data_IF_220602141227
#
_entry.id   IF_220602141227
#
_cell.length_a   1.000
_cell.length_b   1.000
_cell.length_c   1.000
_cell.angle_alpha   90.00
_cell.angle_beta   90.00
_cell.angle_gamma   90.00
#
_symmetry.space_group_name_H-M   'P 1'
#
loop_
_entity.id
_entity.type
_entity.pdbx_description
1 polymer ?
#
# COMPACT_ATOMS: atom_id res chain seq x y z
N UNK A 1 -3.95 16.47 -12.92
CA UNK A 1 -5.11 16.66 -11.98
C UNK A 1 -5.89 17.53 -12.47
N UNK A 2 -5.26 18.82 -12.40
CA UNK A 2 -5.84 20.11 -12.08
C UNK A 2 -6.61 20.31 -13.77
N UNK A 3 -5.68 19.99 -14.95
CA UNK A 3 -5.88 19.93 -16.24
C UNK A 3 -7.46 18.68 -16.71
N UNK A 4 -8.15 18.01 -15.95
CA UNK A 4 -8.98 17.56 -15.91
C UNK A 4 -10.88 18.45 -15.42
N UNK A 5 -11.29 18.70 -17.18
CA UNK A 5 -12.65 18.73 -15.98
C UNK A 5 -13.89 18.65 -15.63
N UNK A 6 -14.64 19.16 -15.73
CA UNK A 6 -15.82 18.05 -14.99
C UNK A 6 -16.66 17.07 -16.26
N UNK A 7 -17.11 17.74 -17.24
CA UNK A 7 -17.59 17.04 -18.68
C UNK A 7 -16.15 15.89 -18.69
N UNK A 8 -15.30 16.12 -18.80
CA UNK A 8 -14.54 14.46 -19.04
C UNK A 8 -14.62 13.68 -17.87
N UNK A 9 -14.61 14.28 -16.93
CA UNK A 9 -14.61 13.27 -15.61
C UNK A 9 -16.28 12.96 -15.72
N UNK A 10 -16.92 13.50 -16.05
CA UNK A 10 -18.31 12.97 -16.35
C UNK A 10 -18.45 11.59 -17.23
N UNK A 11 -18.01 11.86 -18.45
CA UNK A 11 -17.58 10.59 -19.29
C UNK A 11 -16.49 9.45 -18.92
N UNK A 12 -16.51 9.86 -18.10
CA UNK A 12 -15.25 8.54 -17.70
C UNK A 12 -16.07 7.84 -16.25
N UNK A 13 -16.95 8.28 -15.51
CA UNK A 13 -17.09 8.05 -14.84
C UNK A 13 -18.70 7.49 -14.82
N UNK A 14 -19.03 6.45 -14.78
CA UNK A 14 -20.41 5.83 -15.17
C UNK A 14 -21.56 6.33 -13.84
N UNK A 15 -22.46 6.11 -14.21
CA UNK A 15 -23.92 6.65 -13.74
C UNK A 15 -23.73 5.53 -12.33
N UNK A 16 -23.41 4.21 -12.69
CA UNK A 16 -23.91 2.79 -12.06
C UNK A 16 -22.43 2.72 -11.27
N UNK A 17 -21.13 3.62 -11.62
CA UNK A 17 -19.91 3.69 -10.21
C UNK A 17 -21.17 4.81 -9.15
N UNK A 18 -21.29 5.73 -9.98
CA UNK A 18 -21.95 6.82 -8.28
C UNK A 18 -22.81 6.02 -7.56
N UNK A 19 -23.84 5.56 -8.32
CA UNK A 19 -24.93 4.44 -7.68
C UNK A 19 -24.22 3.32 -6.57
N UNK A 20 -23.48 2.68 -6.97
CA UNK A 20 -22.53 1.92 -6.68
C UNK A 20 -21.62 2.61 -5.03
N UNK A 21 -21.26 3.25 -5.55
CA UNK A 21 -20.75 4.80 -4.51
C UNK A 21 -21.65 4.87 -3.05
N UNK A 22 -22.75 5.50 -3.55
CA UNK A 22 -24.19 5.83 -2.59
C UNK A 22 -24.49 4.58 -1.86
N UNK A 23 -24.65 3.32 -2.39
CA UNK A 23 -24.80 2.19 -1.84
C UNK A 23 -23.97 1.41 -0.46
N UNK A 24 -22.57 1.83 -0.98
CA UNK A 24 -21.51 1.55 0.22
C UNK A 24 -21.77 2.55 1.19
N UNK A 25 -22.23 3.27 1.22
CA UNK A 25 -22.55 4.41 2.56
C UNK A 25 -22.90 4.38 3.80
N UNK A 26 -23.45 3.33 3.54
CA UNK A 26 -24.54 2.14 4.90
C UNK A 26 -23.45 1.60 5.21
N UNK A 27 -22.67 1.15 4.50
CA UNK A 27 -21.69 -0.08 4.98
C UNK A 27 -20.65 0.53 5.28
N UNK A 28 -20.05 2.18 5.38
CA UNK A 28 -18.93 2.84 5.75
C UNK A 28 -18.58 2.47 7.60
N UNK A 29 -19.20 1.69 8.24
CA UNK A 29 -18.54 1.10 9.59
C UNK A 29 -17.70 -0.16 9.26
N UNK A 30 -18.64 -0.40 8.37
CA UNK A 30 -17.23 -1.84 8.33
C UNK A 30 -16.09 -1.76 7.22
N UNK A 31 -16.02 -0.43 6.57
CA UNK A 31 -14.62 -0.31 6.04
C UNK A 31 -14.11 0.35 7.51
N UNK A 32 -14.36 1.06 8.43
CA UNK A 32 -13.47 1.64 9.40
C UNK A 32 -12.91 0.60 10.00
N UNK A 33 -13.90 -0.08 10.58
CA UNK A 33 -13.78 -1.46 11.46
C UNK A 33 -12.29 -2.09 10.11
N UNK A 34 -12.63 -2.30 9.15
CA UNK A 34 -11.18 -3.24 8.51
C UNK A 34 -9.65 -2.22 8.41
N UNK A 35 -9.89 -1.28 8.68
CA UNK A 35 -8.97 0.00 8.43
C UNK A 35 -8.42 -0.17 10.33
N UNK A 36 -9.16 -0.27 11.21
CA UNK A 36 -8.88 -0.21 12.27
C UNK A 36 -8.20 -1.63 12.99
N UNK A 37 -8.61 -2.66 12.23
CA UNK A 37 -8.14 -3.76 12.36
C UNK A 37 -6.40 -3.98 11.81
N UNK A 38 -7.00 -3.30 10.53
CA UNK A 38 -5.85 -3.48 9.82
C UNK A 38 -4.78 -2.62 10.52
N UNK A 39 -5.03 -1.45 10.89
CA UNK A 39 -3.76 -0.71 11.72
C UNK A 39 -3.21 -1.10 12.88
N UNK A 40 -4.47 -2.26 13.78
CA UNK A 40 -3.83 -3.25 15.37
C UNK A 40 -2.69 -4.11 14.67
N UNK A 41 -3.27 -5.08 13.23
CA UNK A 41 -2.68 -5.95 12.71
C UNK A 41 -0.90 -5.09 12.94
N UNK A 42 -1.01 -3.87 11.90
CA UNK A 42 0.40 -3.17 11.60
C UNK A 42 1.08 -2.90 12.43
N UNK A 43 0.72 -2.77 13.71
CA UNK A 43 1.34 -2.22 15.19
C UNK A 43 1.80 -3.93 15.53
N UNK A 44 1.29 -4.71 15.97
CA UNK A 44 1.29 -6.08 16.15
C UNK A 44 2.49 -6.72 15.25
N UNK A 45 2.98 -6.85 13.80
CA UNK A 45 3.79 -6.73 12.87
C UNK A 45 4.85 -6.36 13.00
N UNK A 46 4.97 -5.05 13.95
CA UNK A 46 5.96 -3.57 13.73
C UNK A 46 6.66 -3.98 15.58
N UNK A 47 6.08 -4.77 16.20
CA UNK A 47 6.16 -5.34 17.87
C UNK A 47 7.54 -5.95 17.63
N UNK A 48 8.56 -6.34 17.28
CA UNK A 48 9.80 -7.13 17.42
C UNK A 48 10.72 -6.19 16.74
N UNK A 49 10.33 -4.95 16.34
CA UNK A 49 11.55 -3.74 15.57
C UNK A 49 11.66 -3.49 17.17
N UNK A 50 10.78 -3.19 18.77
CA UNK A 50 10.73 -3.01 19.57
C UNK A 50 12.61 -3.64 19.80
N UNK A 51 13.30 -4.79 20.37
CA UNK A 51 13.94 -5.33 20.59
C UNK A 51 15.13 -4.28 20.13
N UNK A 52 15.19 -3.78 19.23
CA UNK A 52 16.11 -3.31 18.36
C UNK A 52 16.83 -2.07 17.92
N UNK A 53 14.64 -1.00 17.80
CA UNK A 53 14.71 -0.09 17.52
C UNK A 53 13.14 0.19 17.51
N UNK A 54 13.22 0.71 19.02
CA UNK A 54 11.64 1.14 19.86
C UNK A 54 11.13 2.08 19.35
N UNK A 55 12.07 3.39 19.05
CA UNK A 55 11.81 4.64 18.36
C UNK A 55 11.20 5.06 17.07
N UNK A 56 11.35 3.78 16.00
CA UNK A 56 10.51 3.98 14.97
C UNK A 56 9.39 3.38 15.24
N UNK A 57 9.52 2.31 16.19
CA UNK A 57 7.54 1.93 16.82
C UNK A 57 6.83 2.88 16.63
N UNK A 58 7.53 3.73 18.23
CA UNK A 58 6.72 4.59 18.02
C UNK A 58 6.34 6.06 16.98
N UNK A 59 7.23 6.01 16.21
CA UNK A 59 6.80 7.17 14.60
C UNK A 59 5.72 5.98 14.26
N UNK A 60 5.83 5.16 14.05
CA UNK A 60 5.07 3.57 13.40
C UNK A 60 3.61 4.25 14.12
N UNK A 61 3.69 4.22 15.30
CA UNK A 61 2.34 4.19 15.98
C UNK A 61 1.77 5.68 16.13
N UNK A 62 2.50 6.95 15.95
CA UNK A 62 2.32 7.91 15.84
C UNK A 62 1.58 8.55 14.75
N UNK A 63 2.70 7.75 13.20
CA UNK A 63 1.86 8.05 12.08
C UNK A 63 0.40 7.53 11.91
N UNK A 64 -0.02 5.99 12.34
CA UNK A 64 -0.80 5.51 11.79
C UNK A 64 -2.12 5.92 12.80
N UNK A 65 -1.73 6.42 14.48
CA UNK A 65 -2.58 6.91 14.73
C UNK A 65 -3.68 8.40 14.54
N UNK A 66 -2.75 9.28 13.74
CA UNK A 66 -3.14 10.21 12.81
C UNK A 66 -3.99 9.51 12.06
N UNK A 67 -3.44 8.82 10.87
CA UNK A 67 -4.21 8.27 9.78
C UNK A 67 -5.62 7.33 10.52
N UNK A 68 -5.57 6.94 11.49
CA UNK A 68 -7.03 6.41 11.81
C UNK A 68 -7.92 7.26 12.00
N UNK A 69 -7.64 8.67 13.15
CA UNK A 69 -8.05 9.81 13.37
C UNK A 69 -8.45 10.73 12.49
N UNK A 70 -7.91 10.97 11.24
CA UNK A 70 -8.37 11.36 10.11
C UNK A 70 -9.25 10.74 9.09
N UNK A 71 -8.84 9.51 9.42
CA UNK A 71 -10.00 8.17 8.64
C UNK A 71 -11.65 8.42 8.96
N UNK A 72 -11.36 8.28 10.23
CA UNK A 72 -12.88 8.50 11.24
C UNK A 72 -13.48 9.53 11.11
N UNK A 73 -12.52 10.86 10.80
CA UNK A 73 -13.13 11.90 10.86
C UNK A 73 -13.73 12.51 9.21
N UNK A 74 -13.98 11.51 8.35
CA UNK A 74 -14.37 12.05 7.14
C UNK A 74 -15.76 11.60 6.58
N UNK A 75 -16.39 12.07 5.78
CA UNK A 75 -17.41 11.97 5.38
C UNK A 75 -17.89 10.64 5.04
N UNK A 76 -18.59 9.79 4.50
CA UNK A 76 -19.07 8.91 4.77
C UNK A 76 -18.39 8.41 3.43
N UNK A 77 -19.00 9.06 1.99
CA UNK A 77 -18.67 9.78 0.65
C UNK A 77 -16.88 9.41 0.46
N UNK A 78 -16.49 10.12 1.37
CA UNK A 78 -14.69 10.50 1.47
C UNK A 78 -14.08 9.15 1.91
N UNK A 79 -15.01 8.26 3.25
CA UNK A 79 -14.31 6.94 3.46
C UNK A 79 -13.99 5.89 2.67
N UNK A 80 -15.23 5.90 1.94
CA UNK A 80 -15.17 4.71 0.90
C UNK A 80 -14.14 5.59 -0.17
N UNK A 81 -14.21 6.57 -1.10
CA UNK A 81 -13.13 6.81 -2.19
C UNK A 81 -11.80 6.99 -1.95
N UNK A 82 -11.60 6.79 -0.17
CA UNK A 82 -10.18 7.00 0.40
C UNK A 82 -9.74 5.32 1.08
N UNK A 83 -10.57 4.37 0.92
CA UNK A 83 -10.21 3.43 1.43
C UNK A 83 -9.37 2.56 1.14
N UNK A 84 -8.71 2.39 -0.41
CA UNK A 84 -7.69 1.84 -0.56
C UNK A 84 -6.47 2.54 -0.71
N UNK A 85 -6.58 3.84 -0.87
CA UNK A 85 -5.33 4.74 -0.42
C UNK A 85 -5.46 4.79 0.96
N UNK A 86 -5.69 4.64 1.95
CA UNK A 86 -5.58 4.31 3.64
C UNK A 86 -5.12 3.14 3.89
N UNK A 87 -5.76 1.87 3.14
CA UNK A 87 -5.54 0.51 3.44
C UNK A 87 -3.62 0.28 2.95
N UNK A 88 -3.37 1.14 2.00
CA UNK A 88 -2.07 1.10 0.84
C UNK A 88 -1.33 1.98 2.25
N UNK A 89 -1.94 2.53 2.42
CA UNK A 89 -0.52 3.45 3.72
C UNK A 89 -0.20 2.89 5.38
N UNK A 90 -1.37 2.03 5.44
CA UNK A 90 -1.39 0.88 6.74
C UNK A 90 -0.43 0.00 6.38
N UNK A 91 -0.72 -0.60 5.35
CA UNK A 91 0.29 -2.15 5.05
C UNK A 91 1.51 -2.03 4.54
N UNK A 92 1.83 -0.53 3.68
CA UNK A 92 3.12 -0.03 3.63
C UNK A 92 3.73 0.47 4.65
N UNK A 93 2.93 0.70 5.48
CA UNK A 93 3.74 0.93 7.62
C UNK A 93 4.38 -0.30 7.46
N UNK A 94 3.08 -1.19 8.04
CA UNK A 94 3.16 -2.80 8.08
C UNK A 94 4.69 -2.75 7.73
N UNK A 95 4.83 -3.20 6.35
CA UNK A 95 5.88 -3.82 5.43
C UNK A 95 7.18 -3.25 5.83
N UNK A 96 7.07 -1.96 5.86
CA UNK A 96 8.34 -1.08 5.93
C UNK A 96 9.09 -1.04 7.30
N UNK A 97 8.34 -1.43 8.83
CA UNK A 97 8.48 -1.26 10.26
C UNK A 97 8.74 -3.06 9.97
N UNK A 98 8.08 -3.62 9.94
CA UNK A 98 8.40 -5.29 9.89
C UNK A 98 9.81 -5.62 9.23
N UNK A 99 10.35 -5.05 7.91
CA UNK A 99 11.80 -5.35 7.68
C UNK A 99 12.74 -4.79 8.33
N UNK A 100 12.98 -3.52 8.88
CA UNK A 100 13.38 -2.87 9.63
C UNK A 100 14.66 -3.97 10.98
N UNK A 101 13.73 -4.73 11.40
CA UNK A 101 13.92 -5.54 11.76
C UNK A 101 15.58 -6.69 11.14
N UNK A 102 15.36 -6.63 10.23
CA UNK A 102 16.50 -7.11 9.15
C UNK A 102 17.59 -6.58 8.95
N UNK A 103 17.39 -5.27 9.41
CA UNK A 103 18.61 -4.35 9.01
C UNK A 103 19.40 -4.31 10.38
N UNK A 104 19.23 -5.09 11.23
CA UNK A 104 20.65 -5.03 12.16
C UNK A 104 21.78 -5.12 12.19
N UNK A 105 22.09 -3.73 12.33
CA UNK A 105 23.89 -4.02 12.33
C UNK A 105 24.07 -3.67 13.66
N UNK A 106 25.74 -4.28 14.23
CA UNK A 106 25.42 -4.19 15.35
C UNK A 106 26.77 -2.95 15.58
N UNK A 107 27.18 -2.29 14.37
CA UNK A 107 28.36 -1.49 14.28
C UNK A 107 27.18 0.34 14.40
N UNK A 108 25.73 -0.30 14.06
CA UNK A 108 24.95 1.47 13.89
C UNK A 108 24.32 1.50 14.72
N UNK A 109 25.37 2.35 16.02
CA UNK A 109 24.70 2.96 16.84
C UNK A 109 23.55 3.82 17.01
N UNK A 110 23.78 4.30 16.29
CA UNK A 110 22.27 6.17 15.85
C UNK A 110 21.78 5.42 14.45
N UNK A 111 21.38 3.99 14.47
CA UNK A 111 20.28 3.39 13.37
C UNK A 111 20.24 4.02 12.57
N UNK A 112 21.17 4.61 11.80
CA UNK A 112 20.98 5.12 10.28
C UNK A 112 20.93 4.63 9.26
N UNK A 113 21.27 2.89 9.46
CA UNK A 113 20.41 2.00 8.09
C UNK A 113 19.07 1.99 8.19
N UNK A 114 18.39 1.24 9.10
CA UNK A 114 17.06 1.34 9.27
C UNK A 114 16.42 3.14 8.95
N UNK A 115 16.44 4.14 9.47
CA UNK A 115 15.77 5.27 8.83
C UNK A 115 16.52 5.83 7.26
N UNK A 116 17.24 5.54 6.67
CA UNK A 116 17.70 5.42 5.31
C UNK A 116 17.11 4.39 4.32
N UNK A 117 16.26 3.21 5.13
CA UNK A 117 15.79 2.40 4.64
C UNK A 117 14.31 3.02 4.33
N UNK A 118 13.78 3.14 5.87
CA UNK A 118 12.21 4.00 6.24
C UNK A 118 12.05 4.89 4.74
N UNK A 119 13.18 6.30 5.09
CA UNK A 119 12.99 7.42 3.95
C UNK A 119 13.22 6.54 2.25
N UNK A 120 14.27 6.04 2.02
CA UNK A 120 14.15 5.14 0.40
C UNK A 120 12.63 4.24 0.23
N UNK A 121 12.40 3.56 1.30
CA UNK A 121 10.63 2.70 0.76
C UNK A 121 9.65 3.68 1.17
N UNK A 122 9.45 4.75 1.12
CA UNK A 122 8.56 6.13 1.47
C UNK A 122 8.69 6.91 0.06
N UNK A 123 9.93 6.73 -0.20
CA UNK A 123 10.03 7.49 -1.38
C UNK A 123 10.04 6.76 -3.05
N UNK A 124 10.45 5.39 -2.84
CA UNK A 124 10.67 4.59 -3.94
C UNK A 124 9.19 4.29 -3.58
N UNK A 125 7.53 3.87 -2.94
CA UNK A 125 6.71 3.62 -2.91
C UNK A 125 6.15 4.93 -3.37
N UNK A 126 6.38 6.26 -2.76
CA UNK A 126 5.33 7.26 -4.07
C UNK A 126 5.53 7.56 -4.76
N UNK A 127 7.01 7.43 -5.78
CA UNK A 127 7.91 7.68 -6.98
C UNK A 127 6.60 6.43 -7.50
N UNK A 128 7.13 5.21 -7.50
CA UNK A 128 6.11 4.28 -7.96
C UNK A 128 4.63 4.52 -8.29
N UNK A 129 4.09 4.82 -7.15
CA UNK A 129 2.84 5.46 -7.06
C UNK A 129 2.42 6.75 -8.06
N UNK A 130 3.10 7.31 -8.22
CA UNK A 130 2.69 8.91 -8.92
C UNK A 130 3.21 8.34 -10.50
N UNK A 131 3.84 7.28 -10.67
CA UNK A 131 4.01 7.13 -12.04
C UNK A 131 2.66 6.23 -12.19
N UNK A 132 2.09 5.30 -11.92
CA UNK A 132 0.87 4.84 -12.07
C UNK A 132 -0.36 5.67 -12.15
N UNK A 133 -0.20 6.36 -11.36
CA UNK A 133 -1.65 7.69 -11.41
C UNK A 133 -0.86 8.60 -12.60
N UNK A 134 -0.06 9.29 -12.68
CA UNK A 134 0.62 9.56 -13.80
C UNK A 134 -0.22 8.75 -15.14
N UNK A 135 0.62 7.99 -15.14
CA UNK A 135 -0.19 6.65 -16.54
C UNK A 135 -1.25 6.97 -16.89
N UNK A 136 -2.02 6.10 -15.59
CA UNK A 136 -3.60 6.05 -15.90
C UNK A 136 -4.14 7.28 -16.48
N UNK A 137 -3.67 8.48 -15.39
CA UNK A 137 -4.75 9.90 -15.98
C UNK A 137 -4.31 10.16 -17.44
N UNK A 138 -3.20 9.93 -17.93
CA UNK A 138 -2.79 10.29 -19.06
C UNK A 138 -3.15 9.23 -20.67
N UNK A 139 -3.69 7.83 -19.69
CA UNK A 139 -4.07 7.27 -20.71
C UNK A 139 -5.88 7.35 -20.52
N UNK A 140 -6.16 8.02 -19.43
CA UNK A 140 -8.28 7.69 -19.47
C UNK A 140 -8.61 9.37 -19.81
N UNK A 141 -7.68 10.26 -19.75
CA UNK A 141 -7.82 11.70 -20.12
C UNK A 141 -7.38 12.18 -20.82
N UNK A 142 -6.15 11.73 -21.29
CA UNK A 142 -5.34 12.58 -22.51
C UNK A 142 -5.26 11.80 -23.56
N UNK A 143 -4.63 12.44 -24.93
CA UNK A 143 -4.70 11.93 -25.74
C UNK A 143 -3.44 11.03 -26.23
N UNK A 144 -2.32 11.03 -25.57
CA UNK A 144 -1.04 10.21 -25.59
C UNK A 144 -1.50 9.11 -25.07
N UNK A 145 -1.50 7.90 -26.11
CA UNK A 145 -0.87 6.03 -25.77
C UNK A 145 0.43 6.21 -25.22
N UNK A 146 1.08 6.57 -24.53
CA UNK A 146 2.46 6.26 -24.15
C UNK A 146 2.72 4.67 -23.68
N UNK A 147 2.93 3.97 -24.50
CA UNK A 147 3.14 2.55 -24.38
C UNK A 147 4.00 2.12 -23.47
N UNK A 148 5.36 2.20 -23.30
CA UNK A 148 6.62 2.11 -22.57
C UNK A 148 6.41 2.49 -21.21
N UNK A 149 5.34 3.81 -20.75
CA UNK A 149 5.48 3.10 -19.06
C UNK A 149 4.25 2.44 -18.66
N UNK A 150 2.89 2.02 -19.43
CA UNK A 150 2.15 1.09 -19.59
C UNK A 150 3.00 -0.56 -19.24
N UNK A 151 3.72 -0.44 -20.23
CA UNK A 151 4.65 -2.07 -20.13
C UNK A 151 5.28 -2.36 -18.75
N UNK A 152 5.98 -0.91 -18.39
CA UNK A 152 6.45 -0.66 -17.24
C UNK A 152 5.70 -1.62 -16.18
N UNK A 153 5.04 -0.56 -15.73
CA UNK A 153 3.73 -0.67 -14.72
C UNK A 153 3.26 -2.06 -14.37
N UNK A 154 2.90 -2.51 -15.46
CA UNK A 154 2.33 -3.96 -15.87
C UNK A 154 3.51 -5.04 -15.41
N UNK A 155 4.47 -5.03 -16.03
CA UNK A 155 5.58 -5.69 -15.34
C UNK A 155 6.03 -5.89 -14.25
N UNK A 156 5.88 -4.87 -13.28
CA UNK A 156 6.33 -4.74 -11.89
C UNK A 156 5.42 -5.27 -10.91
N UNK A 157 3.97 -4.88 -11.88
CA UNK A 157 2.70 -5.45 -10.71
C UNK A 157 2.60 -7.15 -10.96
N UNK A 158 2.52 -7.76 -12.15
CA UNK A 158 2.85 -9.03 -12.24
C UNK A 158 4.02 -9.90 -11.70
N UNK A 159 5.11 -8.85 -11.71
CA UNK A 159 6.66 -9.78 -10.54
C UNK A 159 6.18 -9.80 -9.22
N UNK A 160 5.21 -8.53 -8.71
CA UNK A 160 5.10 -8.35 -7.37
C UNK A 160 3.84 -9.50 -6.90
N UNK A 161 3.01 -10.01 -7.75
CA UNK A 161 2.25 -11.15 -7.73
C UNK A 161 2.69 -12.26 -7.55
N UNK A 162 3.64 -12.50 -8.66
CA UNK A 162 4.81 -13.53 -8.70
C UNK A 162 5.39 -14.03 -7.58
N UNK A 163 5.89 -13.02 -6.94
CA UNK A 163 7.01 -12.88 -5.66
C UNK A 163 6.00 -12.85 -4.53
N UNK A 164 5.07 -12.41 -4.16
CA UNK A 164 3.93 -13.11 -3.47
C UNK A 164 3.10 -14.74 -3.30
N UNK A 165 3.39 -14.87 -4.66
CA UNK A 165 3.02 -16.40 -4.46
C UNK A 165 4.36 -17.22 -4.49
N UNK A 166 5.20 -17.06 -4.67
CA UNK A 166 6.45 -17.94 -4.21
C UNK A 166 6.80 -17.79 -2.95
N UNK A 167 6.55 -16.30 -2.10
CA UNK A 167 6.88 -15.89 -0.30
C UNK A 167 5.83 -17.49 -0.11
N UNK A 168 4.68 -17.19 -0.28
CA UNK A 168 3.57 -18.11 0.08
C UNK A 168 3.72 -19.77 -0.06
N UNK A 169 4.24 -19.74 -0.83
CA UNK A 169 4.50 -21.08 -1.45
C UNK A 169 5.61 -21.62 -0.59
N UNK A 170 6.77 -21.32 -0.34
CA UNK A 170 7.54 -21.01 0.55
C UNK A 170 7.63 -21.32 2.32
N UNK A 171 6.64 -20.59 2.07
CA UNK A 171 5.77 -20.59 3.96
C UNK A 171 5.40 -21.83 3.89
N UNK A 172 4.60 -22.14 3.06
CA UNK A 172 4.06 -23.73 3.39
C UNK A 172 4.59 -24.75 2.87
N UNK A 173 5.52 -24.70 2.09
CA UNK A 173 6.49 -25.98 1.55
C UNK A 173 7.62 -25.68 3.36
N UNK A 174 7.98 -25.10 3.79
CA UNK A 174 8.51 -24.76 4.77
C UNK A 174 7.90 -25.41 5.75
N UNK A 175 6.73 -25.14 6.56
CA UNK A 175 5.41 -25.64 7.28
C UNK A 175 5.54 -26.82 7.24
N UNK A 176 5.16 -27.59 6.07
CA UNK A 176 4.75 -28.74 5.32
C UNK A 176 5.90 -29.59 5.58
N UNK A 177 7.04 -29.18 5.48
CA UNK A 177 8.18 -30.23 5.75
C UNK A 177 9.16 -29.67 6.88
N UNK A 178 8.90 -29.26 7.53
CA UNK A 178 9.38 -29.00 8.57
C UNK A 178 10.31 -29.80 9.47
N UNK A 179 9.33 -30.83 9.73
CA UNK A 179 9.58 -31.92 10.15
C UNK A 179 11.33 -33.06 9.89
N UNK A 180 11.09 -33.07 8.50
CA UNK A 180 11.94 -33.68 7.37
C UNK A 180 13.24 -32.68 7.24
N UNK A 181 13.41 -31.38 7.20
CA UNK A 181 14.07 -30.25 6.79
C UNK A 181 15.18 -29.82 8.30
N UNK A 182 14.52 -29.67 9.33
CA UNK A 182 15.21 -30.27 10.44
C UNK A 182 16.01 -31.10 10.81
N UNK A 183 16.10 -32.57 10.85
CA UNK A 183 17.00 -33.42 10.55
C UNK A 183 18.02 -33.96 9.37
N UNK A 184 17.94 -33.10 8.32
CA UNK A 184 18.77 -32.94 7.17
C UNK A 184 20.33 -32.26 7.91
N UNK A 185 21.28 -33.17 8.08
CA UNK A 185 22.52 -32.29 8.69
C UNK A 185 22.87 -31.51 6.98
N UNK A 186 22.68 -30.10 7.77
CA UNK A 186 23.65 -29.23 6.12
C UNK A 186 24.75 -29.08 6.91
N UNK A 187 25.83 -29.56 6.76
CA UNK A 187 27.40 -28.99 7.16
C UNK A 187 27.89 -28.97 6.25
N UNK A 188 27.00 -26.81 6.32
CA UNK A 188 27.64 -25.90 5.28
C UNK A 188 28.68 -25.33 6.25
N UNK A 189 30.22 -26.15 5.73
CA UNK A 189 31.24 -25.78 6.78
C UNK A 189 32.22 -24.69 6.42
N UNK A 190 31.73 -23.96 5.11
CA UNK A 190 32.78 -22.93 4.35
C UNK A 190 31.96 -22.15 4.27
N UNK A 191 32.17 -20.65 5.04
CA UNK A 191 31.66 -19.17 5.05
C UNK A 191 32.13 -18.56 4.29
N UNK A 192 32.12 -19.04 2.87
CA UNK A 192 33.01 -18.42 1.50
C UNK A 192 32.32 -17.23 1.32
N UNK A 193 32.70 -16.23 0.73
CA UNK A 193 32.31 -14.83 0.02
C UNK A 193 31.13 -15.41 -0.83
N UNK A 194 30.76 -16.24 -1.53
CA UNK A 194 29.49 -16.80 -2.12
C UNK A 194 28.32 -16.99 -1.18
N UNK A 195 28.69 -17.26 0.15
CA UNK A 195 27.47 -17.33 0.97
C UNK A 195 26.95 -16.40 1.22
N UNK A 196 27.74 -14.88 1.51
CA UNK A 196 27.34 -13.98 1.85
C UNK A 196 27.23 -13.00 1.02
N UNK A 197 27.05 -13.34 -0.60
CA UNK A 197 26.80 -12.81 -1.43
C UNK A 197 25.32 -12.97 -2.03
N UNK A 198 24.83 -14.41 -1.43
CA UNK A 198 23.86 -15.13 -2.14
C UNK A 198 22.87 -14.07 -0.73
N UNK A 199 23.63 -14.54 0.44
CA UNK A 199 22.05 -14.41 1.47
C UNK A 199 21.92 -12.71 1.42
N UNK A 200 23.00 -11.50 0.76
CA UNK A 200 22.70 -10.28 0.99
C UNK A 200 21.51 -10.19 -0.06
N UNK A 201 22.27 -10.74 -1.38
CA UNK A 201 21.07 -10.70 -2.73
C UNK A 201 19.83 -10.87 -2.27
N UNK A 202 19.73 -12.08 -1.19
CA UNK A 202 18.38 -12.83 -0.83
C UNK A 202 18.04 -11.55 -0.07
N UNK A 203 18.27 -10.89 0.78
CA UNK A 203 17.85 -10.32 1.86
C UNK A 203 17.60 -8.84 1.18
N UNK A 204 18.75 -7.95 -0.16
CA UNK A 204 17.88 -6.99 -0.61
C UNK A 204 16.60 -7.35 -1.54
N UNK A 205 16.76 -8.79 -1.79
CA UNK A 205 15.14 -9.21 -2.85
C UNK A 205 13.98 -9.07 -2.56
N UNK A 206 14.09 -9.41 -0.99
CA UNK A 206 13.28 -9.85 0.30
C UNK A 206 12.57 -7.82 0.59
N UNK A 207 13.80 -7.41 0.74
CA UNK A 207 13.42 -5.81 1.58
C UNK A 207 12.66 -5.18 0.47
N UNK A 208 13.15 -5.45 -0.78
CA UNK A 208 12.45 -4.36 -2.22
C UNK A 208 11.04 -4.83 -2.27
N UNK A 209 10.93 -6.61 -2.56
CA UNK A 209 9.86 -7.24 -2.69
C UNK A 209 9.10 -6.73 -1.68
N UNK A 210 9.16 -7.09 -0.19
CA UNK A 210 8.12 -6.60 0.87
C UNK A 210 7.73 -4.98 0.57
N UNK A 211 8.83 -4.40 0.52
CA UNK A 211 8.55 -3.06 0.47
C UNK A 211 7.57 -2.54 -0.47
N UNK A 212 7.40 -3.16 -1.57
CA UNK A 212 6.57 -2.73 -2.69
C UNK A 212 4.97 -3.65 -2.63
N UNK A 213 5.36 -4.59 -2.10
CA UNK A 213 3.93 -5.68 -2.28
C UNK A 213 2.49 -4.51 -1.75
N UNK A 214 2.74 -3.83 -0.91
CA UNK A 214 1.54 -3.14 -0.57
C UNK A 214 0.82 -2.09 -1.25
N UNK A 215 2.15 -1.76 -2.59
CA UNK A 215 1.58 -0.72 -3.48
C UNK A 215 0.58 -2.05 -4.67
N UNK A 216 0.35 -3.22 -4.82
CA UNK A 216 -0.79 -3.66 -5.03
C UNK A 216 -1.92 -3.56 -4.79
N UNK A 217 -2.29 -3.21 -3.68
CA UNK A 217 -3.33 -2.59 -3.24
C UNK A 217 -3.92 -1.07 -3.42
N UNK A 218 -3.04 -0.11 -3.68
CA UNK A 218 -3.45 0.88 -4.55
C UNK A 218 -3.73 0.71 -6.02
N UNK A 219 -4.81 1.64 -6.16
CA UNK A 219 -5.95 1.37 -7.45
C UNK A 219 -5.56 2.73 -7.72
N UNK A 220 -4.61 3.00 -8.96
CA UNK A 220 -4.34 4.13 -10.04
C UNK A 220 -6.03 4.42 -10.64
N UNK A 221 -6.66 3.77 -10.61
CA UNK A 221 -7.97 4.21 -11.15
C UNK A 221 -9.02 4.59 -10.25
N UNK A 222 -9.25 3.93 -9.08
CA UNK A 222 -10.33 4.37 -7.95
C UNK A 222 -9.96 5.64 -7.20
N UNK A 223 -7.94 5.47 -7.34
CA UNK A 223 -7.68 7.34 -6.74
C UNK A 223 -7.93 8.61 -7.67
N UNK A 224 -7.59 7.85 -8.85
CA UNK A 224 -8.27 9.60 -9.81
C UNK A 224 -9.20 9.53 -9.86
N UNK A 225 -10.20 8.24 -10.01
CA UNK A 225 -11.78 8.81 -10.41
C UNK A 225 -12.37 9.20 -9.01
N UNK A 226 -12.09 8.66 -7.45
CA UNK A 226 -12.37 9.30 -5.93
C UNK A 226 -11.67 10.96 -5.79
N UNK A 227 -10.68 11.33 -6.76
CA UNK A 227 -10.11 12.91 -6.47
C UNK A 227 -10.87 13.32 -7.24
N UNK A 228 -11.29 13.12 -8.52
CA UNK A 228 -12.26 13.79 -9.25
C UNK A 228 -13.63 14.25 -9.07
N UNK A 229 -14.00 12.52 -8.09
CA UNK A 229 -15.34 12.94 -7.52
C UNK A 229 -15.38 13.86 -5.89
N UNK A 230 -14.08 13.62 -5.63
CA UNK A 230 -14.02 14.68 -4.50
C UNK A 230 -14.08 16.47 -5.02
N UNK A 231 -13.63 16.80 -6.39
CA UNK A 231 -13.62 17.79 -6.48
C UNK A 231 -14.55 18.47 -7.28
N UNK A 232 -15.26 17.41 -7.91
CA UNK A 232 -16.66 17.88 -8.18
C UNK A 232 -17.93 17.24 -7.67
N UNK A 233 -17.74 17.67 -6.40
CA UNK A 233 -18.80 16.85 -5.31
C UNK A 233 -20.40 17.30 -5.62
N UNK A 234 -19.99 18.71 -5.55
CA UNK A 234 -21.68 19.53 -6.01
C UNK A 234 -22.28 19.01 -7.49
N UNK A 235 -21.13 18.85 -8.12
CA UNK A 235 -21.58 18.84 -10.17
C UNK A 235 -21.85 17.47 -9.78
N UNK A 236 -21.32 16.96 -9.12
CA UNK A 236 -21.64 15.11 -9.10
C UNK A 236 -23.11 15.24 -8.38
N UNK A 237 -23.09 15.22 -7.48
CA UNK A 237 -24.22 15.34 -6.47
C UNK A 237 -26.02 15.64 -7.30
N UNK A 238 -25.42 17.05 -8.01
CA UNK A 238 -26.54 17.69 -8.94
C UNK A 238 -27.34 16.85 -9.91
N UNK A 239 -26.39 16.75 -10.52
CA UNK A 239 -26.55 15.78 -11.59
C UNK A 239 -27.37 14.79 -11.86
N UNK A 240 -26.90 13.71 -10.75
CA UNK A 240 -27.71 12.97 -10.28
C UNK A 240 -28.52 12.30 -9.06
N UNK A 241 -28.99 13.93 -9.07
CA UNK A 241 -30.41 14.01 -8.12
C UNK A 241 -30.23 13.45 -6.68
N UNK A 242 -29.09 13.42 -6.25
CA UNK A 242 -28.46 13.27 -4.60
C UNK A 242 -28.96 14.07 -3.37
N UNK A 243 -29.70 13.93 -2.39
CA UNK A 243 -29.56 15.07 -1.44
C UNK A 243 -28.25 15.45 -0.87
N UNK A 244 -28.18 16.08 -0.11
CA UNK A 244 -26.65 16.50 0.92
C UNK A 244 -26.60 15.24 1.66
N UNK A 245 -27.74 14.85 2.68
CA UNK A 245 -27.57 13.82 3.66
C UNK A 245 -27.17 12.60 2.47
N UNK A 246 -28.12 11.91 1.22
CA UNK A 246 -27.43 10.99 1.05
C UNK A 246 -26.00 10.46 0.57
N UNK A 247 -25.54 11.63 -0.01
CA UNK A 247 -24.09 12.32 -0.63
C UNK A 247 -23.18 12.27 0.74
N UNK A 248 -23.35 13.11 1.68
CA UNK A 248 -22.58 13.83 2.87
C UNK A 248 -22.88 13.19 3.56
N UNK A 249 -24.11 11.98 4.00
CA UNK A 249 -24.43 11.28 5.41
C UNK A 249 -25.45 12.42 6.34
N UNK A 250 -25.19 11.65 7.44
CA UNK A 250 -26.07 12.82 7.88
C UNK A 250 -24.29 13.38 9.35
N UNK A 251 -25.23 14.51 9.64
CA UNK A 251 -23.97 15.40 10.04
C UNK A 251 -23.51 15.08 11.76
#
# INVERSE_FOLDING_TARGET
MNNVSYENAKQKINSQEIEQLNSKIEHTSSYTGKIVGSILFALLLGLPSTNYYAIYLIGALFFLSILVVRYVTFKPIFKILNYNTVLFLVWQTAAIFFMIVFLRVKADTYHLIPLLYIILSYGFSFLFIRARTNTYVKETFGEIHNSKKRVFSKTITKILSIFLAVVIISILFYRGNKWWLINMNTTLETSGFLQYAIWGIGLLVLLIGFTLLPTLLFSPSQYVKGRLIKKYAEEFRKEYGFTEKEWYGEK
#
